data_IF_289431471561
#
_entry.id   IF_289431471561
#
_cell.length_a   1.000
_cell.length_b   1.000
_cell.length_c   1.000
_cell.angle_alpha   90.00
_cell.angle_beta   90.00
_cell.angle_gamma   90.00
#
_symmetry.space_group_name_H-M   'P 1'
#
loop_
_entity.id
_entity.type
_entity.pdbx_description
1 polymer ?
#
# COMPACT_ATOMS: atom_id res chain seq x y z
N UNK A 1 -16.74 13.58 -10.05
CA UNK A 1 -16.40 13.18 -9.08
C UNK A 1 -15.13 12.97 -9.45
N UNK A 2 -13.95 12.85 -8.77
CA UNK A 2 -12.47 12.99 -8.50
C UNK A 2 -11.83 11.52 -7.98
N UNK A 3 -11.75 10.94 -8.73
CA UNK A 3 -10.78 9.46 -7.78
C UNK A 3 -9.72 9.51 -7.27
N UNK A 4 -9.78 8.82 -6.59
CA UNK A 4 -8.31 9.21 -5.79
C UNK A 4 -6.95 8.21 -6.36
N UNK A 5 -6.05 9.21 -6.86
CA UNK A 5 -4.85 8.17 -7.30
C UNK A 5 -4.29 7.54 -6.13
N UNK A 6 -3.44 6.63 -6.68
CA UNK A 6 -2.31 5.39 -5.69
C UNK A 6 -1.54 6.62 -5.12
N UNK A 7 -0.65 7.78 -5.47
CA UNK A 7 0.09 8.44 -5.15
C UNK A 7 -1.16 9.20 -3.90
N UNK A 8 -1.73 9.68 -3.89
CA UNK A 8 -2.59 10.17 -2.69
C UNK A 8 -3.38 9.05 -1.60
N UNK A 9 -3.23 8.02 -2.23
CA UNK A 9 -3.58 6.80 -1.01
C UNK A 9 -2.10 6.97 -0.40
N UNK A 10 -1.08 6.47 -0.93
CA UNK A 10 0.21 6.51 -0.50
C UNK A 10 0.21 7.63 0.48
N UNK A 11 -0.02 9.23 0.21
CA UNK A 11 0.20 10.18 0.86
C UNK A 11 -0.81 10.18 1.85
N UNK A 12 -1.69 9.65 2.05
CA UNK A 12 -2.67 9.69 3.30
C UNK A 12 -2.32 8.56 4.26
N UNK A 13 -1.71 7.43 2.98
CA UNK A 13 -1.18 6.52 4.69
C UNK A 13 0.08 6.48 5.41
N UNK A 14 0.76 7.51 4.80
CA UNK A 14 1.90 7.99 5.41
C UNK A 14 1.33 9.44 6.52
N UNK A 15 0.54 10.05 6.00
CA UNK A 15 -0.26 10.68 7.44
C UNK A 15 -0.81 9.84 8.51
N UNK A 16 -2.00 8.83 8.01
CA UNK A 16 -2.59 7.82 8.85
C UNK A 16 -1.13 7.21 9.42
N UNK A 17 -0.29 6.97 9.16
CA UNK A 17 0.41 6.05 10.07
C UNK A 17 2.03 6.41 9.98
N UNK A 18 2.33 7.26 10.00
CA UNK A 18 3.66 7.96 10.10
C UNK A 18 5.05 6.93 10.46
N UNK A 19 4.60 6.52 11.23
CA UNK A 19 5.60 5.47 11.98
C UNK A 19 6.20 4.10 10.64
N UNK A 20 4.93 3.98 9.98
CA UNK A 20 5.25 2.69 9.03
C UNK A 20 5.43 3.69 7.93
N UNK A 21 5.31 4.41 7.45
CA UNK A 21 5.77 5.50 6.26
C UNK A 21 6.89 5.86 6.82
N UNK A 22 7.56 6.06 7.74
CA UNK A 22 9.19 6.26 7.77
C UNK A 22 10.03 5.25 7.40
N UNK A 23 9.23 3.32 7.51
CA UNK A 23 9.73 2.15 7.07
C UNK A 23 9.75 2.01 5.36
N UNK A 24 8.74 2.86 5.03
CA UNK A 24 8.54 2.11 3.69
C UNK A 24 9.90 2.51 2.60
N UNK A 25 10.46 1.87 1.90
CA UNK A 25 10.77 1.73 0.78
C UNK A 25 10.51 2.19 -0.77
N UNK A 26 9.52 1.49 -0.67
CA UNK A 26 8.90 1.32 -1.90
C UNK A 26 7.39 1.32 -2.05
N UNK A 27 6.90 1.57 -3.16
CA UNK A 27 5.43 1.39 -3.02
C UNK A 27 4.76 1.20 -4.25
N UNK A 28 3.63 0.15 -4.61
CA UNK A 28 3.08 -0.21 -6.22
C UNK A 28 1.20 0.03 -5.90
N UNK A 29 0.63 0.35 -6.48
CA UNK A 29 -0.81 0.10 -6.96
C UNK A 29 -0.87 -1.46 -7.07
N UNK A 30 -1.91 -1.83 -5.80
CA UNK A 30 -2.48 -3.13 -5.79
C UNK A 30 -3.87 -3.31 -6.45
N UNK A 31 -4.61 -2.23 -6.23
CA UNK A 31 -6.14 -2.44 -6.76
C UNK A 31 -6.98 -0.65 -6.98
N UNK A 32 -7.91 -0.81 -7.08
CA UNK A 32 -8.32 0.52 -7.37
C UNK A 32 -8.13 1.75 -6.19
N UNK A 33 -8.65 0.96 -5.02
CA UNK A 33 -7.74 1.95 -3.91
C UNK A 33 -7.63 1.43 -3.11
N UNK A 34 -6.48 0.18 -3.62
CA UNK A 34 -5.18 -0.08 -2.79
C UNK A 34 -3.85 -0.11 -2.97
N UNK A 35 -2.80 -0.27 -1.89
CA UNK A 35 -1.44 -0.21 -2.31
C UNK A 35 -0.90 -1.38 -1.75
N UNK A 36 0.50 -1.66 -2.00
CA UNK A 36 1.19 -2.32 -1.69
C UNK A 36 2.05 -1.78 -1.40
N UNK A 37 2.43 -1.65 -0.15
CA UNK A 37 3.95 -0.88 0.77
C UNK A 37 4.95 -2.01 0.93
N UNK A 38 6.37 -2.00 0.76
CA UNK A 38 6.90 -2.46 1.14
C UNK A 38 8.14 -2.16 2.03
N UNK A 39 8.44 -2.83 3.04
CA UNK A 39 9.16 -1.85 4.24
C UNK A 39 11.16 -2.18 4.40
N UNK A 40 11.48 -1.84 5.00
CA UNK A 40 13.11 -1.80 4.92
C UNK A 40 13.18 -2.75 5.57
N UNK A 41 12.39 -3.71 6.34
CA UNK A 41 12.49 -4.78 6.90
C UNK A 41 12.54 -5.65 6.31
N UNK A 42 11.97 -5.75 4.91
CA UNK A 42 11.82 -6.99 4.00
C UNK A 42 10.35 -7.51 4.35
N UNK A 43 9.36 -6.80 5.09
CA UNK A 43 8.50 -7.14 4.66
C UNK A 43 7.07 -6.19 4.04
N UNK A 44 6.16 -6.71 3.38
CA UNK A 44 5.23 -6.00 2.46
C UNK A 44 4.11 -6.39 3.39
N UNK A 45 3.29 -5.10 3.26
CA UNK A 45 1.38 -5.06 3.38
C UNK A 45 0.93 -4.34 2.42
N UNK A 46 -0.45 -5.17 2.22
CA UNK A 46 -1.46 -4.22 1.42
C UNK A 46 -2.00 -3.40 2.17
N UNK A 47 -2.42 -2.05 1.85
CA UNK A 47 -2.88 -0.77 2.57
C UNK A 47 -3.87 -0.84 1.87
N UNK A 48 -5.16 -0.70 2.06
CA UNK A 48 -6.73 -0.44 1.42
C UNK A 48 -7.86 0.95 2.23
N UNK A 49 -7.84 1.27 1.20
CA UNK A 49 -8.48 2.68 1.42
C UNK A 49 -9.84 2.45 1.85
N UNK A 50 -10.31 2.68 2.56
CA UNK A 50 -11.66 2.57 3.11
C UNK A 50 -12.55 4.00 2.82
N UNK A 51 -11.65 4.63 3.52
CA UNK A 51 -12.87 6.41 3.11
C UNK A 51 -11.68 6.86 3.82
N UNK A 52 -11.38 8.83 3.58
CA UNK A 52 -10.57 9.32 3.97
C UNK A 52 -10.02 8.95 5.11
N UNK A 53 -8.90 8.95 5.65
CA UNK A 53 -8.21 8.65 7.03
C UNK A 53 -8.94 7.03 7.68
N UNK A 54 -9.02 6.37 6.46
CA UNK A 54 -9.53 4.91 7.27
C UNK A 54 -9.06 3.83 6.20
N UNK A 55 -7.73 3.11 6.63
CA UNK A 55 -6.93 2.52 6.55
C UNK A 55 -7.09 0.89 7.15
N UNK A 56 -6.72 -0.22 6.10
CA UNK A 56 -6.49 -1.61 6.40
C UNK A 56 -5.52 -2.14 6.10
N UNK A 57 -4.46 -2.50 6.89
CA UNK A 57 -3.14 -2.77 6.57
C UNK A 57 -3.51 -4.33 7.04
N UNK A 58 -2.40 -5.00 5.81
CA UNK A 58 -3.12 -6.54 5.79
C UNK A 58 -1.23 -7.53 4.94
N UNK A 59 -0.90 -8.13 5.98
CA UNK A 59 0.55 -8.72 5.35
C UNK A 59 0.50 -9.34 4.26
N UNK A 60 1.44 -8.73 3.57
CA UNK A 60 1.61 -9.94 1.84
C UNK A 60 2.77 -10.59 2.15
N UNK A 61 2.67 -11.53 1.09
CA UNK A 61 3.63 -12.66 1.25
C UNK A 61 4.33 -12.40 0.23
N UNK A 62 5.45 -12.88 0.01
CA UNK A 62 6.24 -12.63 -1.60
C UNK A 62 5.36 -13.62 -2.69
N UNK A 63 5.13 -14.73 -1.44
CA UNK A 63 4.09 -15.55 -2.96
C UNK A 63 2.72 -14.42 -3.68
N UNK A 64 2.07 -14.06 -2.89
CA UNK A 64 1.13 -13.19 -3.22
C UNK A 64 1.55 -11.69 -3.77
N UNK A 65 2.43 -11.51 -3.44
CA UNK A 65 3.25 -10.39 -4.70
C UNK A 65 3.77 -10.78 -5.51
N UNK A 66 4.00 -11.85 -5.87
CA UNK A 66 4.53 -12.63 -7.40
C UNK A 66 3.55 -12.96 -8.27
N UNK A 67 2.22 -13.61 -7.19
CA UNK A 67 1.07 -13.98 -7.92
C UNK A 67 0.57 -12.36 -8.68
N UNK A 68 0.47 -11.24 -8.10
CA UNK A 68 -0.27 -10.65 -8.43
C UNK A 68 0.76 -9.63 -9.24
N UNK A 69 1.96 -8.97 -9.51
CA UNK A 69 2.20 -8.49 -10.31
C UNK A 69 3.41 -9.27 -11.60
N UNK A 70 2.99 -10.56 -11.31
CA UNK A 70 3.54 -11.42 -12.63
C UNK A 70 2.76 -11.06 -13.98
N UNK A 71 4.29 -10.46 -14.84
CA UNK A 71 3.97 -10.47 -16.09
C UNK A 71 4.42 -11.45 -16.87
N UNK A 72 3.72 -11.75 -17.20
CA UNK A 72 3.68 -13.02 -17.97
C UNK A 72 4.17 -13.00 -19.42
#
# INVERSE_FOLDING_TARGET
MTEITWGEIYKEFCEWSPEHAKMVKDYRPWGSTSIVVWLNNGHAYKVKRHAPGRFTMQYVSEDDIKKKFKTK
#
